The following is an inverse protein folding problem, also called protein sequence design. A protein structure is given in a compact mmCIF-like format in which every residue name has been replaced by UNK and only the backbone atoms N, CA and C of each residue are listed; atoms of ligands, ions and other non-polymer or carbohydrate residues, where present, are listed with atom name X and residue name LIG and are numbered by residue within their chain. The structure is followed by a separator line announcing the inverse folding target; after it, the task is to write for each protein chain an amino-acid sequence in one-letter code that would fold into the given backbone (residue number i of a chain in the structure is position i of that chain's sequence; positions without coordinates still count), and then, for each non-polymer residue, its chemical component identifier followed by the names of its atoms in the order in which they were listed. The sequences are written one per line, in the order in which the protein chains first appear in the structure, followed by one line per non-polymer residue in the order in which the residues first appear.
data_IF_073582920816
#
_entry.id   IF_073582920816
#
_cell.length_a   1.000
_cell.length_b   1.000
_cell.length_c   1.000
_cell.angle_alpha   90.00
_cell.angle_beta   90.00
_cell.angle_gamma   90.00
#
_symmetry.space_group_name_H-M   'P 1'
#
loop_
_entity.id
_entity.type
_entity.pdbx_description
1 polymer ?
#
# COMPACT_ATOMS: atom_id res chain seq x y z
N UNK A 1 23.03 -41.87 10.82
CA UNK A 1 21.76 -41.42 11.50
C UNK A 1 20.61 -42.25 10.66
N UNK A 2 19.71 -42.62 11.36
CA UNK A 2 18.59 -42.99 10.62
C UNK A 2 17.91 -42.16 9.52
N UNK A 3 17.05 -42.81 8.50
CA UNK A 3 16.29 -42.09 7.57
C UNK A 3 15.47 -41.25 7.92
N UNK A 4 14.98 -41.36 8.95
CA UNK A 4 13.64 -40.54 9.39
C UNK A 4 14.45 -39.16 10.10
N UNK A 5 15.85 -39.34 11.18
CA UNK A 5 16.47 -38.18 11.17
C UNK A 5 16.74 -37.84 10.48
N UNK A 6 17.50 -37.96 9.53
CA UNK A 6 17.90 -37.14 7.84
C UNK A 6 16.33 -35.97 7.75
N UNK A 7 15.25 -36.47 7.01
CA UNK A 7 14.22 -36.30 6.86
C UNK A 7 13.54 -35.05 7.45
N UNK A 8 13.88 -35.48 9.24
CA UNK A 8 13.62 -34.11 10.31
C UNK A 8 14.13 -32.89 10.22
N UNK A 9 15.88 -33.40 9.94
CA UNK A 9 16.62 -32.29 9.82
C UNK A 9 16.61 -31.69 8.60
N UNK A 10 16.29 -32.01 7.47
CA UNK A 10 15.48 -31.51 5.89
C UNK A 10 14.38 -30.41 6.46
N UNK A 11 13.62 -31.01 6.99
CA UNK A 11 12.40 -30.28 6.84
C UNK A 11 12.65 -29.32 8.13
N UNK A 12 13.12 -29.40 9.05
CA UNK A 12 13.65 -28.31 9.80
C UNK A 12 14.64 -26.94 9.55
N UNK A 13 15.17 -27.12 8.35
CA UNK A 13 16.72 -26.60 8.03
C UNK A 13 16.07 -25.97 6.52
N UNK A 14 14.72 -26.36 5.96
CA UNK A 14 13.78 -25.75 4.94
C UNK A 14 12.78 -24.76 5.77
N UNK A 15 12.38 -24.99 7.35
CA UNK A 15 11.78 -23.87 7.75
C UNK A 15 12.27 -23.05 8.38
N UNK A 16 13.31 -23.25 8.64
CA UNK A 16 14.29 -21.97 8.97
C UNK A 16 14.64 -21.00 7.41
N UNK A 17 14.93 -21.67 6.84
CA UNK A 17 15.15 -20.63 5.52
C UNK A 17 13.83 -20.38 5.13
N UNK A 18 12.64 -20.80 4.96
CA UNK A 18 11.50 -20.45 5.03
C UNK A 18 11.25 -18.82 5.65
N UNK A 19 11.74 -19.18 7.06
CA UNK A 19 11.32 -18.20 8.12
C UNK A 19 12.13 -17.10 7.84
N UNK A 20 13.19 -17.23 7.60
CA UNK A 20 14.11 -16.06 6.83
C UNK A 20 14.12 -15.09 5.86
N UNK A 21 13.39 -15.97 4.53
CA UNK A 21 12.98 -15.11 3.56
C UNK A 21 11.53 -14.54 4.04
N UNK A 22 10.82 -15.05 4.93
CA UNK A 22 9.16 -13.95 5.54
C UNK A 22 9.66 -13.05 6.34
N UNK A 23 10.34 -13.37 6.89
CA UNK A 23 10.55 -12.42 8.25
C UNK A 23 10.45 -10.49 8.11
N UNK A 24 9.91 -10.39 9.16
CA UNK A 24 9.40 -8.66 8.82
C UNK A 24 10.49 -8.30 9.48
N UNK A 25 10.80 -6.64 9.63
CA UNK A 25 11.30 -5.87 10.06
C UNK A 25 11.02 -6.21 11.99
N UNK A 26 12.10 -7.04 12.92
CA UNK A 26 11.27 -6.70 14.31
C UNK A 26 11.57 -6.61 14.54
N UNK A 27 11.61 -4.76 15.19
CA UNK A 27 11.85 -4.28 15.79
C UNK A 27 10.97 -3.95 16.86
N UNK A 28 10.79 -3.46 18.15
CA UNK A 28 9.83 -2.83 19.16
C UNK A 28 9.16 -1.56 18.77
N UNK A 29 9.49 -0.90 17.44
CA UNK A 29 9.63 0.25 16.91
C UNK A 29 7.92 0.50 16.32
N UNK A 30 7.87 -1.24 15.30
CA UNK A 30 6.19 -1.12 15.43
C UNK A 30 5.12 -1.13 16.05
N UNK A 31 5.67 -1.10 17.43
CA UNK A 31 4.40 -1.26 18.50
C UNK A 31 3.85 -0.04 19.10
N UNK A 32 4.68 0.84 19.10
CA UNK A 32 5.23 2.45 19.08
C UNK A 32 4.80 3.54 17.99
N UNK A 33 4.50 3.07 17.09
CA UNK A 33 3.95 3.76 16.10
C UNK A 33 2.44 4.40 16.04
N UNK A 34 2.70 5.82 15.63
CA UNK A 34 1.80 7.45 16.25
C UNK A 34 0.74 6.53 14.88
N UNK A 35 0.88 5.81 14.05
CA UNK A 35 -0.30 6.04 13.04
C UNK A 35 -0.89 4.50 13.60
N UNK A 36 -1.13 3.95 14.68
CA UNK A 36 -1.06 2.60 15.15
C UNK A 36 -2.50 3.34 16.14
N UNK A 37 -2.53 4.83 16.35
CA UNK A 37 -3.72 5.36 17.00
C UNK A 37 -4.81 5.66 16.21
N UNK A 38 -4.56 5.25 15.00
CA UNK A 38 -5.70 5.25 13.48
C UNK A 38 -6.16 3.89 13.57
N UNK A 39 -7.04 3.52 13.37
CA UNK A 39 -7.38 1.91 12.95
C UNK A 39 -8.03 1.68 11.37
N UNK A 40 -8.69 3.37 11.69
CA UNK A 40 -9.38 3.07 10.10
C UNK A 40 -8.98 3.91 9.29
N UNK A 41 -8.75 3.84 7.49
CA UNK A 41 -7.45 4.34 6.70
C UNK A 41 -8.97 4.36 5.69
N UNK A 42 -9.70 5.67 4.98
CA UNK A 42 -10.24 5.53 3.83
C UNK A 42 -9.25 5.58 2.33
N UNK A 43 -10.02 4.15 1.49
CA UNK A 43 -8.91 3.97 0.74
C UNK A 43 -9.13 5.25 -0.64
N UNK A 44 -8.11 5.52 -0.95
CA UNK A 44 -8.43 7.03 -1.87
C UNK A 44 -8.87 7.85 -1.32
N UNK A 45 -8.99 8.28 -0.16
CA UNK A 45 -9.74 8.89 0.45
C UNK A 45 -11.15 8.66 1.06
N UNK A 46 -12.47 9.72 1.62
CA UNK A 46 -13.84 9.34 1.15
C UNK A 46 -14.54 9.46 0.72
N UNK A 47 -14.39 8.47 -0.37
CA UNK A 47 -15.09 8.87 -1.84
C UNK A 47 -15.75 8.46 -2.29
N UNK A 48 -16.73 9.01 -3.31
CA UNK A 48 -17.88 8.62 -4.39
C UNK A 48 -17.73 9.08 -5.74
N UNK A 49 -17.38 8.25 -6.29
CA UNK A 49 -17.19 8.05 -8.12
C UNK A 49 -18.61 8.60 -8.79
N UNK A 50 -19.66 8.29 -8.61
CA UNK A 50 -20.93 9.44 -8.39
C UNK A 50 -21.75 10.47 -8.19
N UNK A 51 -20.51 11.21 -7.28
CA UNK A 51 -20.54 12.57 -6.42
C UNK A 51 -19.47 13.87 -6.99
N UNK A 52 -19.12 14.38 -5.94
CA UNK A 52 -18.54 15.27 -6.62
C UNK A 52 -17.08 15.50 -5.42
N UNK A 53 -16.43 14.12 -4.97
CA UNK A 53 -15.49 13.77 -4.49
C UNK A 53 -15.00 12.15 -5.10
N UNK A 54 -14.68 12.03 -5.94
CA UNK A 54 -14.16 10.74 -6.27
C UNK A 54 -12.63 10.14 -6.18
N UNK A 55 -12.29 9.07 -6.00
CA UNK A 55 -11.23 8.99 -5.61
C UNK A 55 -10.11 9.21 -5.96
N UNK A 56 -9.40 9.45 -4.97
CA UNK A 56 -7.69 10.41 -5.30
C UNK A 56 -7.70 11.87 -5.41
N UNK A 57 -9.33 12.14 -5.27
CA UNK A 57 -9.16 14.15 -5.14
C UNK A 57 -8.88 14.49 -4.11
N UNK A 58 -8.25 15.84 -3.98
CA UNK A 58 -8.88 16.68 -2.37
C UNK A 58 -9.85 16.62 -2.14
N UNK A 59 -10.99 16.84 -2.46
CA UNK A 59 -12.36 16.38 -2.40
C UNK A 59 -12.47 15.42 -1.40
N UNK A 60 -12.14 14.54 -2.06
CA UNK A 60 -12.09 13.24 -1.00
C UNK A 60 -11.08 12.65 0.33
N UNK A 61 -10.14 13.78 0.37
CA UNK A 61 -9.51 14.17 1.01
C UNK A 61 -9.79 14.67 2.31
N UNK A 62 -10.34 15.87 1.84
CA UNK A 62 -10.80 16.63 2.77
C UNK A 62 -12.28 16.07 3.53
N UNK A 63 -13.67 14.98 2.80
CA UNK A 63 -14.08 14.56 3.66
C UNK A 63 -13.47 13.44 4.54
N UNK A 64 -12.11 12.89 4.49
CA UNK A 64 -11.71 11.91 5.35
C UNK A 64 -11.43 12.71 6.21
N UNK A 65 -10.49 13.90 6.40
CA UNK A 65 -9.90 14.66 7.17
C UNK A 65 -11.09 14.74 8.42
N UNK A 66 -12.58 15.49 7.94
CA UNK A 66 -13.47 15.71 8.34
C UNK A 66 -14.04 15.00 9.11
N UNK A 67 -14.24 13.79 8.81
CA UNK A 67 -14.94 12.24 9.17
C UNK A 67 -13.65 11.79 10.28
N UNK A 68 -12.54 12.48 9.91
CA UNK A 68 -11.61 11.93 11.42
C UNK A 68 -10.70 10.60 11.17
N UNK A 69 -10.40 10.28 10.08
CA UNK A 69 -9.96 8.73 9.32
C UNK A 69 -8.49 9.47 8.85
N UNK A 70 -7.95 8.27 9.23
CA UNK A 70 -6.89 8.14 8.25
C UNK A 70 -6.78 8.28 6.64
N UNK A 71 -6.10 7.99 5.84
CA UNK A 71 -6.33 8.11 4.13
C UNK A 71 -4.99 7.33 3.73
N UNK A 72 -5.35 6.82 3.19
CA UNK A 72 -4.63 5.85 2.13
C UNK A 72 -4.74 6.80 0.75
N UNK A 73 -3.55 6.84 -0.17
CA UNK A 73 -3.46 6.95 -1.62
C UNK A 73 -2.45 6.35 -2.42
N UNK A 74 -2.92 6.92 -3.32
CA UNK A 74 -1.90 5.86 -4.76
C UNK A 74 -0.71 7.22 -5.13
N UNK A 75 0.41 7.15 -5.72
CA UNK A 75 1.21 7.87 -6.15
C UNK A 75 1.90 7.27 -7.12
N UNK A 76 2.18 8.41 -8.54
CA UNK A 76 2.64 7.71 -9.71
C UNK A 76 3.31 9.00 -10.20
N UNK A 77 4.45 8.60 -10.89
CA UNK A 77 5.35 9.08 -11.69
C UNK A 77 4.88 9.96 -13.29
N UNK A 78 4.62 10.86 -13.40
CA UNK A 78 4.37 11.73 -14.28
C UNK A 78 5.97 12.12 -15.36
N UNK A 79 5.33 12.44 -16.52
CA UNK A 79 6.21 12.32 -17.65
C UNK A 79 7.33 13.32 -17.76
N UNK A 80 6.89 14.23 -16.80
CA UNK A 80 8.25 15.61 -16.38
C UNK A 80 8.85 15.04 -14.84
N UNK A 81 8.58 13.60 -14.49
CA UNK A 81 9.20 13.62 -13.23
C UNK A 81 8.59 14.00 -11.92
N UNK A 82 7.26 14.43 -11.93
CA UNK A 82 6.28 15.19 -11.12
C UNK A 82 5.63 13.65 -10.47
N UNK A 83 5.20 13.93 -9.14
CA UNK A 83 4.19 12.51 -8.56
C UNK A 83 2.88 13.27 -8.32
N UNK A 84 1.80 12.47 -9.31
CA UNK A 84 0.57 12.90 -9.39
C UNK A 84 -0.40 11.57 -8.09
N UNK A 85 -1.69 12.24 -7.49
CA UNK A 85 -2.16 10.90 -6.80
C UNK A 85 -3.44 10.34 -7.71
N UNK A 86 -3.18 9.49 -8.64
CA UNK A 86 -3.92 8.68 -9.45
C UNK A 86 -3.99 6.95 -9.00
N UNK A 87 -4.51 6.30 -9.49
CA UNK A 87 -4.33 4.68 -9.06
C UNK A 87 -4.21 4.34 -10.10
N UNK A 88 -4.90 4.01 -11.52
CA UNK A 88 -4.60 3.20 -12.61
C UNK A 88 -3.48 3.51 -13.22
N UNK A 89 -2.57 2.83 -13.97
CA UNK A 89 -1.64 2.92 -15.20
C UNK A 89 -2.30 3.81 -16.06
N UNK A 90 -3.62 3.50 -16.84
CA UNK A 90 -4.52 4.37 -17.58
C UNK A 90 -5.64 5.59 -17.17
N UNK A 91 -5.76 5.86 -18.26
CA UNK A 91 -6.30 7.04 -17.61
C UNK A 91 -7.93 7.10 -17.53
N UNK A 92 -8.27 6.41 -18.99
CA UNK A 92 -9.55 5.60 -19.71
C UNK A 92 -10.52 5.68 -18.40
N UNK A 93 -10.44 4.90 -17.42
CA UNK A 93 -11.58 4.92 -16.12
C UNK A 93 -12.17 5.63 -15.70
N UNK A 94 -11.20 6.83 -15.05
CA UNK A 94 -11.24 8.06 -14.22
C UNK A 94 -11.32 9.20 -15.09
N UNK A 95 -10.93 9.30 -15.81
CA UNK A 95 -10.87 10.49 -17.43
C UNK A 95 -11.43 10.48 -18.36
N UNK A 96 -11.65 9.25 -18.72
CA UNK A 96 -12.43 9.09 -20.42
C UNK A 96 -11.60 9.12 -21.16
N UNK A 97 -9.96 9.44 -20.61
CA UNK A 97 -9.36 9.80 -21.60
C UNK A 97 -7.94 8.47 -22.26
N UNK A 98 -7.33 8.37 -23.24
CA UNK A 98 -6.68 7.65 -23.77
C UNK A 98 -5.42 7.91 -23.35
N UNK A 99 -4.58 6.88 -22.75
CA UNK A 99 -2.95 7.07 -22.89
C UNK A 99 -2.80 6.53 -21.16
N UNK A 100 -1.78 6.46 -20.76
CA UNK A 100 -1.07 6.11 -19.44
C UNK A 100 -0.68 7.39 -18.38
N UNK A 101 -0.64 7.40 -17.19
CA UNK A 101 0.04 8.94 -16.69
C UNK A 101 1.27 9.44 -16.92
N UNK A 102 1.99 8.59 -17.11
CA UNK A 102 3.38 8.84 -17.46
C UNK A 102 3.74 9.19 -19.16
N UNK A 103 3.19 9.17 -19.55
CA UNK A 103 2.76 10.24 -21.16
C UNK A 103 3.09 11.69 -21.12
N UNK A 104 1.82 11.86 -20.35
CA UNK A 104 1.35 12.95 -19.70
C UNK A 104 2.15 14.22 -18.72
N UNK A 105 2.73 15.05 -18.46
CA UNK A 105 3.03 15.83 -17.57
C UNK A 105 2.05 16.49 -16.72
N UNK A 106 2.95 16.64 -15.73
CA UNK A 106 1.79 17.48 -14.17
C UNK A 106 0.89 18.17 -14.71
N UNK A 107 1.16 19.30 -15.79
CA UNK A 107 0.36 20.63 -16.07
C UNK A 107 -0.95 20.15 -16.74
N UNK A 108 -0.47 18.83 -17.64
CA UNK A 108 -1.62 18.42 -18.59
C UNK A 108 -2.53 16.95 -17.69
N UNK A 109 -2.01 16.37 -17.27
CA UNK A 109 -3.07 15.45 -16.02
C UNK A 109 -3.57 16.97 -15.25
N UNK A 110 -3.42 17.35 -14.50
CA UNK A 110 -4.00 18.59 -13.78
C UNK A 110 -5.31 19.45 -14.36
N UNK A 111 -5.40 19.00 -15.32
CA UNK A 111 -6.59 20.01 -16.29
C UNK A 111 -7.25 18.87 -16.67
N UNK A 112 -7.23 17.70 -16.28
CA UNK A 112 -8.07 16.26 -16.61
C UNK A 112 -9.31 16.11 -15.04
N UNK A 113 -10.52 15.90 -15.82
CA UNK A 113 -11.58 15.61 -14.94
C UNK A 113 -11.43 14.33 -14.55
N UNK A 114 -11.85 13.99 -13.28
CA UNK A 114 -11.97 12.72 -12.25
C UNK A 114 -13.49 12.27 -12.32
N UNK A 115 -13.84 11.31 -12.97
CA UNK A 115 -15.18 10.58 -12.86
C UNK A 115 -16.09 11.75 -13.75
N UNK A 116 -17.31 12.15 -12.92
CA UNK A 116 -18.45 13.02 -13.34
C UNK A 116 -18.02 14.60 -12.23
N UNK A 117 -17.37 14.25 -11.84
CA UNK A 117 -16.98 15.93 -11.27
C UNK A 117 -15.98 16.91 -11.79
N UNK A 118 -16.04 17.87 -11.02
CA UNK A 118 -15.25 19.16 -11.26
C UNK A 118 -13.96 19.33 -10.86
N UNK A 119 -13.76 17.87 -9.71
CA UNK A 119 -12.36 17.60 -9.71
C UNK A 119 -11.26 17.18 -10.52
N UNK A 120 -10.37 17.16 -10.46
CA UNK A 120 -9.01 16.83 -11.11
C UNK A 120 -7.72 16.23 -10.67
N UNK A 121 -7.17 15.78 -11.06
CA UNK A 121 -6.49 14.51 -10.45
C UNK A 121 -5.00 15.19 -10.10
N UNK A 122 -5.17 15.60 -8.92
CA UNK A 122 -4.38 16.58 -7.56
C UNK A 122 -2.47 15.67 -7.89
N UNK A 123 -1.75 17.02 -7.85
CA UNK A 123 -0.45 16.56 -7.76
C UNK A 123 -0.19 16.00 -5.89
N UNK A 124 0.57 15.06 -5.53
CA UNK A 124 1.17 14.60 -4.14
C UNK A 124 1.43 16.22 -3.48
N UNK A 125 2.28 16.97 -3.98
CA UNK A 125 2.31 17.88 -3.16
C UNK A 125 0.97 18.71 -2.91
N UNK A 126 0.32 18.75 -3.46
CA UNK A 126 -1.05 19.63 -2.96
C UNK A 126 -1.83 18.72 -2.09
N UNK A 127 -2.10 17.20 -2.24
CA UNK A 127 -2.17 16.49 -1.34
C UNK A 127 -1.66 17.04 -0.27
N UNK A 128 -0.19 16.48 -0.17
CA UNK A 128 0.56 16.86 1.18
C UNK A 128 0.16 18.21 2.05
N UNK A 129 -0.11 19.27 0.86
CA UNK A 129 -0.57 21.04 1.76
C UNK A 129 -2.11 21.16 2.40
N UNK A 130 -2.99 20.20 1.24
CA UNK A 130 -4.43 19.67 1.89
C UNK A 130 -4.50 19.41 2.92
N UNK A 131 -3.65 18.47 4.00
CA UNK A 131 -3.66 17.56 4.58
C UNK A 131 -3.15 17.49 5.94
N UNK A 132 -1.85 18.66 5.60
CA UNK A 132 -0.87 19.34 6.48
C UNK A 132 -1.19 18.88 7.81
N UNK A 133 -0.79 17.41 8.03
CA UNK A 133 -0.45 16.98 9.41
C UNK A 133 -1.85 16.51 9.71
N UNK A 134 -3.10 17.01 9.54
CA UNK A 134 -4.23 16.59 10.00
C UNK A 134 -4.84 15.33 10.59
N UNK A 135 -4.29 14.19 9.18
CA UNK A 135 -4.82 13.01 9.33
C UNK A 135 -3.37 11.85 8.94
N UNK A 136 -3.32 10.60 9.32
CA UNK A 136 -2.66 10.05 9.13
C UNK A 136 -2.55 9.50 7.87
N UNK A 137 -1.33 9.22 7.08
CA UNK A 137 -0.88 9.21 5.04
C UNK A 137 -0.75 7.72 5.21
N UNK A 138 -0.97 6.55 4.86
CA UNK A 138 -0.78 5.12 3.73
C UNK A 138 -0.32 5.74 2.53
N UNK A 139 0.13 5.60 1.99
CA UNK A 139 1.12 6.45 0.89
C UNK A 139 1.69 5.25 -0.20
N UNK A 140 0.70 4.92 -1.40
CA UNK A 140 1.58 3.78 -2.01
C UNK A 140 1.92 3.82 -3.12
N UNK A 141 3.11 3.42 -3.55
CA UNK A 141 4.33 4.06 -4.63
C UNK A 141 3.47 2.88 -5.90
N UNK A 142 2.44 2.89 -6.59
CA UNK A 142 2.28 2.64 -7.52
C UNK A 142 3.60 2.04 -8.87
N UNK A 143 4.14 1.14 -9.02
CA UNK A 143 5.58 1.10 -9.81
C UNK A 143 5.34 -0.07 -11.02
N UNK A 144 4.28 0.37 -12.17
CA UNK A 144 3.68 0.12 -13.22
C UNK A 144 5.08 -0.01 -14.10
N UNK A 145 5.97 0.79 -14.00
CA UNK A 145 7.76 0.78 -14.22
C UNK A 145 8.66 0.65 -12.76
N UNK A 146 9.63 0.00 -13.24
CA UNK A 146 10.12 -0.44 -12.09
C UNK A 146 11.53 1.02 -11.76
N UNK A 147 10.65 1.88 -11.89
CA UNK A 147 11.47 3.31 -11.44
C UNK A 147 11.18 3.81 -9.79
N UNK A 148 12.21 3.47 -9.25
CA UNK A 148 12.40 3.87 -7.96
C UNK A 148 12.52 5.26 -7.81
N UNK A 149 13.17 6.23 -8.96
CA UNK A 149 12.77 7.71 -8.79
C UNK A 149 11.58 8.50 -8.67
N UNK A 150 10.37 7.58 -8.38
CA UNK A 150 9.23 7.96 -7.69
C UNK A 150 9.41 7.43 -6.17
N UNK A 151 10.00 6.68 -5.53
CA UNK A 151 10.79 7.11 -4.01
C UNK A 151 11.44 8.18 -4.32
N UNK A 152 12.66 8.38 -4.90
CA UNK A 152 13.32 9.55 -4.22
C UNK A 152 12.66 11.09 -4.36
N UNK A 153 11.72 11.06 -5.21
CA UNK A 153 10.96 12.18 -5.36
C UNK A 153 9.85 12.70 -3.98
N UNK A 154 9.47 11.35 -4.26
CA UNK A 154 8.58 11.14 -2.83
C UNK A 154 9.00 11.23 -1.70
N UNK A 155 9.81 11.22 -0.72
CA UNK A 155 10.86 11.16 -0.29
C UNK A 155 11.28 12.18 -0.12
N UNK A 156 11.57 12.96 -1.13
CA UNK A 156 11.92 14.61 -0.80
C UNK A 156 10.78 15.39 -0.28
N UNK A 157 9.34 15.22 -1.10
CA UNK A 157 8.25 16.09 -0.42
C UNK A 157 7.57 16.04 0.41
N UNK A 158 8.04 14.51 1.14
CA UNK A 158 7.68 13.98 2.63
C UNK A 158 8.48 14.42 3.62
N UNK A 159 9.71 15.01 3.52
CA UNK A 159 10.97 15.77 4.45
C UNK A 159 10.54 16.77 5.21
N UNK A 160 9.64 17.85 4.17
CA UNK A 160 8.78 18.60 5.11
C UNK A 160 8.10 18.57 5.93
N UNK A 161 6.94 17.48 5.80
CA UNK A 161 5.55 17.11 6.16
C UNK A 161 5.54 16.50 7.23
N UNK A 162 4.62 17.50 8.16
CA UNK A 162 4.84 17.47 9.53
C UNK A 162 3.90 16.41 9.88
N UNK A 163 3.07 15.79 9.24
CA UNK A 163 2.18 14.67 9.65
C UNK A 163 2.76 13.33 9.63
N UNK A 164 2.20 12.28 10.35
CA UNK A 164 2.53 10.80 10.58
C UNK A 164 2.09 10.00 8.87
N UNK A 165 3.17 9.60 8.90
CA UNK A 165 2.94 8.61 7.10
C UNK A 165 3.73 7.32 7.29
N UNK A 166 3.65 6.30 6.54
CA UNK A 166 4.19 5.26 6.33
C UNK A 166 3.70 5.14 4.85
N UNK A 167 5.05 4.81 4.70
CA UNK A 167 4.73 4.11 2.35
C UNK A 167 4.47 2.63 2.65
N UNK A 168 3.54 2.23 1.40
CA UNK A 168 3.52 1.05 0.63
C UNK A 168 3.49 0.40 -0.68
N UNK A 169 3.70 -0.27 -0.83
CA UNK A 169 3.46 -1.23 -2.34
C UNK A 169 3.79 -2.37 -2.46
N UNK A 170 3.09 -3.29 -3.72
CA UNK A 170 2.95 -4.23 -4.49
C UNK A 170 4.44 -4.64 -5.01
N UNK A 171 5.09 -3.26 -5.22
CA UNK A 171 6.54 -3.76 -5.71
C UNK A 171 7.71 -3.67 -4.49
N UNK A 172 8.23 -4.81 -4.98
CA UNK A 172 9.74 -5.27 -3.86
C UNK A 172 10.35 -3.81 -3.94
N UNK A 173 11.09 -3.38 -4.91
CA UNK A 173 11.57 -2.16 -5.39
C UNK A 173 11.52 -1.34 -5.01
N UNK A 174 10.43 -0.68 -4.83
CA UNK A 174 9.93 0.91 -3.95
C UNK A 174 10.26 0.46 -2.42
N UNK A 175 10.17 -0.75 -1.49
CA UNK A 175 10.37 -0.58 -0.48
C UNK A 175 11.65 -1.13 -0.07
N UNK A 176 12.58 -1.45 -0.94
CA UNK A 176 14.26 -2.02 -1.24
C UNK A 176 14.82 -0.75 -1.51
N UNK A 177 14.42 0.48 -2.31
CA UNK A 177 14.53 1.62 -2.15
C UNK A 177 14.63 2.24 -0.74
N UNK A 178 13.44 2.59 0.12
CA UNK A 178 12.77 2.87 1.37
C UNK A 178 13.88 2.47 2.19
N UNK A 179 14.15 1.29 2.27
CA UNK A 179 14.93 0.40 3.37
C UNK A 179 16.64 0.96 3.40
N UNK A 180 16.88 1.00 2.20
CA UNK A 180 18.22 1.65 2.02
C UNK A 180 18.55 3.03 1.95
N UNK A 181 17.37 3.87 2.11
CA UNK A 181 17.91 5.50 1.73
C UNK A 181 16.76 6.14 2.79
N UNK A 182 16.42 5.71 3.53
CA UNK A 182 15.18 6.28 4.56
C UNK A 182 14.61 5.34 5.36
N UNK A 183 15.56 4.18 6.09
CA UNK A 183 15.50 3.21 7.03
C UNK A 183 14.60 3.39 8.12
N UNK A 184 14.27 4.88 8.58
CA UNK A 184 13.64 5.53 9.75
C UNK A 184 12.25 5.30 9.30
N UNK A 185 11.71 5.16 7.79
CA UNK A 185 10.53 5.41 7.22
C UNK A 185 10.20 3.98 7.43
N UNK A 186 8.50 3.99 8.00
CA UNK A 186 7.71 2.93 7.97
C UNK A 186 7.36 2.49 6.77
N UNK A 187 7.79 1.14 6.40
CA UNK A 187 7.06 0.50 4.63
C UNK A 187 6.53 -0.73 5.24
N UNK A 188 5.46 -0.59 4.24
CA UNK A 188 4.45 -2.33 4.18
C UNK A 188 4.45 -2.53 2.92
N UNK A 189 4.70 -4.17 3.64
CA UNK A 189 4.72 -4.79 1.98
C UNK A 189 2.86 -5.05 1.59
N UNK A 190 2.57 -4.83 0.53
CA UNK A 190 0.99 -4.91 0.17
C UNK A 190 0.93 -6.16 -0.84
N UNK A 191 0.31 -7.30 -0.68
CA UNK A 191 0.11 -8.09 -0.90
C UNK A 191 -1.59 -8.98 -0.73
N UNK A 192 -1.52 -9.96 -1.94
CA UNK A 192 -2.83 -10.86 -2.03
C UNK A 192 -2.93 -12.03 -2.35
N UNK A 193 -3.62 -13.31 -3.20
CA UNK A 193 -3.59 -14.14 -3.47
C UNK A 193 -2.88 -14.06 -5.66
N UNK A 194 -1.86 -12.72 -5.26
CA UNK A 194 -1.70 -12.41 -7.01
C UNK A 194 -1.70 -13.53 -8.18
N UNK A 195 -1.15 -14.55 -7.57
CA UNK A 195 -0.26 -15.59 -8.13
C UNK A 195 -2.02 -16.22 -8.79
N UNK A 196 -2.71 -16.01 -7.92
CA UNK A 196 -4.59 -16.61 -8.61
C UNK A 196 -5.18 -15.93 -9.60
N UNK A 197 -4.66 -14.65 -9.61
CA UNK A 197 -5.47 -13.90 -10.47
C UNK A 197 -4.12 -13.35 -11.93
N UNK A 198 -3.53 -14.24 -11.99
CA UNK A 198 -2.68 -14.01 -13.77
C UNK A 198 -2.89 -15.45 -14.04
N UNK A 199 -3.22 -15.59 -15.53
CA UNK A 199 -3.02 -16.34 -15.90
C UNK A 199 -1.65 -16.34 -17.06
N UNK A 200 -0.32 -15.86 -17.04
CA UNK A 200 0.65 -15.22 -17.21
C UNK A 200 1.58 -15.97 -16.16
N UNK A 201 2.14 -17.33 -17.07
CA UNK A 201 3.11 -17.82 -16.06
C UNK A 201 4.74 -17.10 -15.58
N UNK A 202 4.98 -16.26 -16.44
CA UNK A 202 6.10 -15.17 -16.23
C UNK A 202 5.62 -14.14 -15.01
N UNK A 203 4.56 -13.88 -14.82
CA UNK A 203 4.25 -13.33 -13.81
C UNK A 203 3.90 -14.01 -12.81
N UNK A 204 3.10 -15.18 -12.46
CA UNK A 204 2.95 -16.46 -11.69
C UNK A 204 4.05 -16.34 -10.73
N UNK A 205 5.61 -16.21 -11.45
CA UNK A 205 6.45 -16.95 -10.10
C UNK A 205 7.07 -15.24 -9.89
N UNK A 206 7.07 -13.99 -10.20
CA UNK A 206 6.94 -12.87 -9.56
C UNK A 206 6.16 -13.02 -8.07
N UNK A 207 4.75 -13.15 -8.96
CA UNK A 207 3.19 -12.90 -8.30
C UNK A 207 3.37 -14.16 -6.73
N UNK A 208 3.73 -15.02 -7.01
CA UNK A 208 3.98 -16.18 -5.82
C UNK A 208 4.98 -15.56 -4.83
N UNK A 209 6.04 -15.02 -5.35
CA UNK A 209 6.93 -14.49 -4.59
C UNK A 209 6.20 -13.39 -3.38
N UNK A 210 5.79 -12.82 -3.71
CA UNK A 210 4.80 -11.55 -3.64
C UNK A 210 3.89 -12.37 -2.78
N UNK A 211 2.99 -13.17 -3.03
CA UNK A 211 1.95 -13.93 -2.48
C UNK A 211 2.56 -14.52 -1.44
N UNK A 212 3.77 -15.09 -0.94
CA UNK A 212 4.01 -15.98 -0.21
C UNK A 212 5.04 -15.14 1.02
N UNK A 213 5.22 -13.70 0.33
CA UNK A 213 5.40 -12.43 1.07
C UNK A 213 7.31 -12.98 1.35
N UNK A 214 8.13 -13.76 0.43
CA UNK A 214 9.19 -14.56 -0.13
C UNK A 214 10.44 -13.03 -0.55
N UNK A 215 9.89 -12.01 -0.98
CA UNK A 215 10.36 -10.76 -1.03
C UNK A 215 11.01 -9.91 0.22
N UNK A 216 10.06 -10.45 1.48
CA UNK A 216 10.48 -9.47 2.44
C UNK A 216 12.01 -9.75 3.37
N UNK A 217 12.60 -10.78 2.78
CA UNK A 217 14.16 -10.90 2.51
C UNK A 217 14.66 -9.89 2.44
N UNK A 218 14.33 -9.51 1.16
CA UNK A 218 14.86 -7.99 0.27
C UNK A 218 14.29 -6.14 1.03
N UNK A 219 12.99 -6.60 1.34
CA UNK A 219 12.42 -5.16 1.42
C UNK A 219 12.20 -5.00 3.53
N UNK A 220 12.09 -6.32 3.82
CA UNK A 220 12.30 -6.08 5.52
C UNK A 220 11.46 -5.21 5.52
N UNK A 221 9.52 -5.24 5.63
CA UNK A 221 8.55 -4.78 5.98
C UNK A 221 8.71 -4.51 7.52
N UNK A 222 7.99 -3.50 8.12
CA UNK A 222 7.24 -3.26 9.24
C UNK A 222 5.80 -3.58 9.78
N UNK A 223 4.93 -3.73 8.20
CA UNK A 223 3.76 -4.01 8.32
C UNK A 223 3.60 -4.73 7.01
N UNK A 224 2.44 -6.05 7.23
CA UNK A 224 2.08 -6.61 5.70
C UNK A 224 0.69 -5.86 5.49
N UNK A 225 -0.24 -5.24 4.46
CA UNK A 225 -1.02 -5.09 4.10
C UNK A 225 -1.70 -5.99 3.35
N UNK A 226 -2.50 -6.95 3.09
CA UNK A 226 -2.96 -7.90 3.05
C UNK A 226 -4.52 -8.03 2.59
N UNK A 227 -4.78 -9.13 1.54
CA UNK A 227 -6.33 -8.55 1.02
C UNK A 227 -7.21 -9.52 1.89
N UNK A 228 -7.83 -9.04 2.61
CA UNK A 228 -8.76 -9.49 3.87
C UNK A 228 -9.24 -10.78 3.07
N UNK A 229 -9.16 -11.34 1.96
CA UNK A 229 -10.16 -12.16 1.24
C UNK A 229 -9.68 -14.15 1.32
N UNK A 230 -7.97 -13.73 1.82
CA UNK A 230 -7.03 -14.52 2.21
C UNK A 230 -6.61 -14.21 2.82
N UNK A 231 -7.05 -14.43 4.32
CA UNK A 231 -6.62 -14.13 5.73
C UNK A 231 -6.14 -15.33 6.02
N UNK A 232 -6.60 -16.53 5.47
CA UNK A 232 -5.31 -17.54 5.96
C UNK A 232 -4.10 -17.75 5.28
N UNK A 233 -3.58 -16.68 4.68
CA UNK A 233 -2.45 -17.09 4.32
C UNK A 233 -1.14 -17.50 5.38
N UNK A 234 -0.50 -18.42 5.17
CA UNK A 234 0.49 -18.95 5.95
C UNK A 234 1.53 -17.89 6.21
N UNK A 235 1.95 -17.22 5.33
CA UNK A 235 2.91 -16.18 5.28
C UNK A 235 2.24 -15.37 6.04
N UNK A 236 1.45 -14.68 5.72
CA UNK A 236 0.84 -13.75 6.66
C UNK A 236 1.14 -13.54 8.05
N UNK A 237 -0.18 -14.82 8.07
CA UNK A 237 0.06 -15.24 9.86
C UNK A 237 1.57 -15.37 10.22
N UNK A 238 2.27 -15.99 10.01
CA UNK A 238 3.75 -16.05 10.11
C UNK A 238 4.76 -14.78 10.43
N UNK A 239 4.10 -13.66 9.44
CA UNK A 239 4.57 -12.73 9.59
C UNK A 239 4.41 -11.62 10.96
N UNK A 240 2.98 -11.84 11.10
CA UNK A 240 2.05 -11.27 12.38
C UNK A 240 2.47 -12.21 13.76
N UNK A 241 2.86 -12.92 13.81
CA UNK A 241 3.34 -13.74 14.46
C UNK A 241 4.83 -13.18 15.26
N UNK A 242 5.50 -13.34 13.96
CA UNK A 242 7.02 -12.62 13.80
C UNK A 242 7.09 -11.11 14.58
N UNK A 243 5.69 -10.47 14.48
CA UNK A 243 5.39 -8.68 15.25
C UNK A 243 5.49 -8.13 14.14
N UNK A 244 5.26 -8.41 12.37
CA UNK A 244 4.94 -7.36 11.80
C UNK A 244 3.42 -6.66 12.43
N UNK A 245 2.89 -5.99 11.84
CA UNK A 245 1.81 -5.36 11.98
C UNK A 245 0.95 -5.76 10.93
N UNK A 246 -0.16 -6.42 11.08
CA UNK A 246 -1.06 -6.73 9.59
C UNK A 246 -2.62 -5.67 9.61
N UNK A 247 -2.39 -5.09 8.04
CA UNK A 247 -3.27 -4.44 7.61
C UNK A 247 -4.42 -4.97 6.63
N UNK A 248 -5.76 -4.82 6.73
CA UNK A 248 -6.09 -5.34 6.21
C UNK A 248 -6.68 -4.55 4.93
N UNK A 249 -7.00 -4.94 3.43
CA UNK A 249 -7.24 -3.80 2.58
C UNK A 249 -8.24 -4.51 1.68
N UNK A 250 -9.33 -4.80 0.51
CA UNK A 250 -10.20 -3.23 1.14
C UNK A 250 -11.28 -3.69 1.86
N UNK A 251 -11.60 -3.12 2.98
CA UNK A 251 -13.16 -3.14 3.52
C UNK A 251 -13.96 -2.84 3.31
N UNK A 252 -14.91 -3.66 2.64
CA UNK A 252 -16.50 -2.84 1.35
C UNK A 252 -17.16 -3.03 2.46
N UNK A 253 -17.58 -3.54 3.33
CA UNK A 253 -18.68 -3.66 4.97
C UNK A 253 -18.67 -3.61 5.93
N UNK A 254 -19.29 -3.10 6.71
CA UNK A 254 -19.03 -3.41 8.20
C UNK A 254 -19.10 -5.33 8.57
N UNK A 255 -20.20 -5.68 7.84
CA UNK A 255 -20.38 -7.16 8.47
C UNK A 255 -18.70 -8.05 7.57
N UNK A 256 -18.16 -7.25 6.91
CA UNK A 256 -16.65 -7.91 6.47
C UNK A 256 -15.74 -7.63 7.36
N UNK A 257 -15.71 -6.47 7.89
CA UNK A 257 -15.01 -5.76 8.96
C UNK A 257 -15.20 -6.99 10.25
N UNK A 258 -16.57 -6.96 10.41
CA UNK A 258 -16.39 -7.84 11.95
C UNK A 258 -16.02 -8.87 11.84
N UNK A 259 -15.73 -9.73 10.33
CA UNK A 259 -15.35 -11.07 10.01
C UNK A 259 -14.14 -11.23 10.15
N UNK A 260 -12.99 -10.23 10.28
CA UNK A 260 -11.80 -10.13 10.02
C UNK A 260 -11.17 -9.09 11.20
N UNK A 261 -12.08 -8.75 11.84
CA UNK A 261 -11.29 -7.57 12.75
C UNK A 261 -10.23 -8.02 14.16
N UNK A 262 -10.53 -9.41 14.35
CA UNK A 262 -9.00 -10.32 15.05
C UNK A 262 -8.03 -10.67 14.38
N UNK A 263 -8.64 -10.65 13.04
CA UNK A 263 -7.00 -11.03 12.54
C UNK A 263 -5.69 -10.48 11.94
N UNK A 264 -6.34 -8.48 12.07
CA UNK A 264 -6.00 -7.51 11.57
C UNK A 264 -5.63 -6.42 12.46
N UNK A 265 -4.61 -5.85 12.30
CA UNK A 265 -4.64 -4.50 13.57
C UNK A 265 -5.10 -2.98 12.73
N UNK A 266 -4.98 -3.05 11.68
CA UNK A 266 -5.66 -1.84 10.86
C UNK A 266 -6.45 -2.18 9.64
N UNK A 267 -7.52 -1.48 9.44
CA UNK A 267 -8.10 -1.75 8.14
C UNK A 267 -8.03 -0.13 6.81
N UNK A 268 -7.61 -0.78 5.76
CA UNK A 268 -8.17 0.31 4.62
C UNK A 268 -9.31 0.06 4.12
N UNK A 269 -10.43 1.05 3.88
CA UNK A 269 -11.93 0.78 3.65
C UNK A 269 -12.32 1.18 2.76
N UNK A 270 -13.49 0.86 1.86
CA UNK A 270 -14.24 2.06 0.89
C UNK A 270 -15.78 1.74 0.93
N UNK A 271 -16.42 2.39 0.28
CA UNK A 271 -17.84 1.97 -0.04
C UNK A 271 -18.48 1.60 1.59
N UNK A 272 -18.05 1.93 2.74
CA UNK A 272 -18.90 1.71 3.93
C UNK A 272 -18.42 2.84 4.82
N UNK A 273 -18.91 2.87 5.89
CA UNK A 273 -18.36 3.82 7.15
C UNK A 273 -17.78 2.69 8.70
N UNK A 274 -16.91 2.80 8.72
CA UNK A 274 -16.57 2.00 10.03
C UNK A 274 -15.87 2.95 11.25
N UNK A 275 -16.16 2.95 12.38
CA UNK A 275 -15.85 3.79 13.60
C UNK A 275 -17.38 3.45 14.27
#
# INVERSE_FOLDING_TARGET
MGPMKGLLVFILILSVIYLLLIAPRMKKRVRRAPFLQQVFYAHRGLFDNEGDAPENSLAAFQKAIEAGYGMEMDVQLTKDDKLVVFHDASLERMCGIEGNVWEYTLEELQQMKLAKSEETIPSFEDVLKLVNGRAPLIVEYKMDRPLTKACAIGNELLKDYQGVYCIESFHPFALMWYRKHCPEVMRGQLSGNLAKETTDWKKKISYTLVTYLLTNLLTRPDFIAYDHRYVGNISRWMCKWLGAMSVAYTIKSVERYEKVKEAFDLFIFDSCKLG
#
